data_IF_525673319015
#
_entry.id   IF_525673319015
#
_cell.length_a   1.000
_cell.length_b   1.000
_cell.length_c   1.000
_cell.angle_alpha   90.00
_cell.angle_beta   90.00
_cell.angle_gamma   90.00
#
_symmetry.space_group_name_H-M   'P 1'
#
loop_
_entity.id
_entity.type
_entity.pdbx_description
1 polymer ?
#
# COMPACT_ATOMS: atom_id res chain seq x y z
N UNK A 1 -3.80 17.11 -1.12
CA UNK A 1 -3.24 16.32 -2.38
C UNK A 1 -3.52 14.89 -1.57
N UNK A 2 -3.37 13.76 -2.62
CA UNK A 2 -3.24 12.33 -2.22
C UNK A 2 -2.14 11.85 -2.70
N UNK A 3 -1.55 11.13 -1.71
CA UNK A 3 -0.44 10.65 -2.12
C UNK A 3 -0.39 9.04 -1.24
N UNK A 4 0.23 8.06 -2.62
CA UNK A 4 0.15 6.56 -2.17
C UNK A 4 1.76 6.12 -2.30
N UNK A 5 2.15 5.51 -0.95
CA UNK A 5 3.38 5.88 -0.59
C UNK A 5 4.07 4.48 -0.45
N UNK A 6 4.31 3.56 -1.47
CA UNK A 6 5.25 2.27 -1.63
C UNK A 6 6.51 2.57 -0.85
N UNK A 7 6.55 1.06 -0.21
CA UNK A 7 7.56 0.23 0.49
C UNK A 7 7.63 -0.49 0.04
N UNK A 8 9.70 -0.64 -0.82
CA UNK A 8 9.69 -1.85 -1.19
C UNK A 8 11.45 -2.66 -0.60
N UNK A 9 11.25 -3.05 0.33
CA UNK A 9 12.12 -3.67 1.30
C UNK A 9 13.13 -2.37 1.82
N UNK A 10 12.26 -1.01 2.38
CA UNK A 10 12.73 -0.18 2.94
C UNK A 10 13.04 1.00 2.19
N UNK A 11 12.88 0.77 0.79
CA UNK A 11 12.94 1.97 -0.14
C UNK A 11 11.62 2.23 -0.37
N UNK A 12 11.45 3.77 -0.66
CA UNK A 12 10.32 4.43 -0.39
C UNK A 12 9.90 5.37 -1.87
N UNK A 13 8.80 4.93 -2.22
CA UNK A 13 8.42 5.63 -3.38
C UNK A 13 7.08 6.53 -3.48
N UNK A 14 6.55 7.00 -4.04
CA UNK A 14 5.52 8.17 -3.80
C UNK A 14 4.89 8.45 -5.48
N UNK A 15 3.69 8.13 -5.08
CA UNK A 15 2.73 8.29 -6.40
C UNK A 15 1.54 9.66 -6.41
N UNK A 16 1.35 10.61 -6.90
CA UNK A 16 0.40 11.13 -6.89
C UNK A 16 -0.87 10.34 -7.36
N UNK A 17 -1.93 11.02 -7.00
CA UNK A 17 -3.43 10.30 -7.44
C UNK A 17 -4.40 11.23 -7.41
N UNK A 18 -4.99 11.42 -8.47
CA UNK A 18 -6.49 12.32 -8.12
C UNK A 18 -7.16 10.99 -7.18
N UNK A 19 -8.21 11.59 -6.40
CA UNK A 19 -9.38 10.73 -5.57
C UNK A 19 -10.34 10.59 -6.84
N UNK A 20 -10.59 9.70 -6.38
CA UNK A 20 -12.20 9.04 -7.06
C UNK A 20 -13.29 10.06 -6.75
N UNK A 21 -13.22 11.09 -5.61
CA UNK A 21 -14.35 11.81 -5.56
C UNK A 21 -14.14 13.13 -5.61
N UNK A 22 -13.24 12.77 -6.80
CA UNK A 22 -12.68 14.58 -7.97
C UNK A 22 -12.89 13.89 -9.80
N UNK A 23 -14.03 13.36 -9.76
CA UNK A 23 -13.84 12.72 -11.01
C UNK A 23 -13.27 13.76 -12.38
N UNK A 24 -13.33 14.76 -12.00
CA UNK A 24 -13.33 16.21 -12.61
C UNK A 24 -11.65 16.51 -13.18
N UNK A 25 -11.05 16.08 -12.44
CA UNK A 25 -9.51 16.36 -12.12
C UNK A 25 -8.97 15.18 -12.77
N UNK A 26 -8.70 14.63 -13.82
CA UNK A 26 -7.55 14.10 -14.52
C UNK A 26 -5.96 13.88 -14.48
N UNK A 27 -5.90 13.86 -13.50
CA UNK A 27 -4.24 13.79 -13.27
C UNK A 27 -3.69 12.76 -13.39
N UNK A 28 -2.16 12.08 -14.49
CA UNK A 28 -1.91 10.78 -14.75
C UNK A 28 -1.42 10.68 -13.24
N UNK A 29 -1.12 9.34 -12.40
CA UNK A 29 -0.73 8.93 -11.71
C UNK A 29 0.31 8.63 -11.61
N UNK A 30 1.38 9.81 -11.47
CA UNK A 30 2.92 9.50 -11.63
C UNK A 30 3.44 10.01 -10.31
N UNK A 31 4.65 9.07 -10.16
CA UNK A 31 6.12 9.16 -9.33
C UNK A 31 6.24 10.94 -9.21
N UNK A 32 6.39 11.04 -7.89
CA UNK A 32 6.59 12.58 -7.43
C UNK A 32 7.62 12.19 -5.94
N UNK A 33 8.38 13.28 -5.80
CA UNK A 33 9.27 13.57 -4.14
C UNK A 33 8.45 13.63 -3.69
N UNK A 34 9.17 12.47 -2.65
CA UNK A 34 8.72 12.28 -1.37
C UNK A 34 9.69 13.11 -0.02
N UNK A 35 8.72 14.25 0.72
CA UNK A 35 8.78 14.79 1.24
C UNK A 35 9.03 14.53 2.93
N UNK A 36 10.77 14.81 3.44
CA UNK A 36 10.73 13.84 4.83
C UNK A 36 10.48 13.31 6.07
N UNK A 37 9.15 14.14 5.74
CA UNK A 37 7.75 14.14 6.88
C UNK A 37 7.01 13.16 6.61
N UNK A 38 6.50 12.78 5.44
CA UNK A 38 5.58 11.76 5.05
C UNK A 38 6.45 10.62 4.91
N UNK A 39 7.93 10.71 4.54
CA UNK A 39 8.90 9.10 4.68
C UNK A 39 8.67 8.68 5.93
N UNK A 40 9.16 9.66 6.98
CA UNK A 40 9.30 9.23 8.06
C UNK A 40 7.88 8.52 9.22
N UNK A 41 6.81 9.33 8.86
CA UNK A 41 5.16 8.44 8.72
C UNK A 41 5.14 7.16 8.29
N UNK A 42 5.68 7.27 7.12
CA UNK A 42 5.11 6.18 6.36
C UNK A 42 6.21 4.66 6.66
N UNK A 43 7.13 5.08 7.24
CA UNK A 43 8.24 4.30 7.83
C UNK A 43 8.32 3.68 8.83
N UNK A 44 7.35 5.00 9.88
CA UNK A 44 6.60 4.16 10.90
C UNK A 44 5.58 3.45 11.03
N UNK A 45 4.68 3.67 10.20
CA UNK A 45 3.29 2.64 9.94
C UNK A 45 4.50 1.16 9.78
N UNK A 46 5.35 1.31 8.83
CA UNK A 46 5.63 0.00 7.87
C UNK A 46 6.53 -0.74 9.60
N UNK A 47 6.74 -0.11 10.27
CA UNK A 47 8.15 -0.52 11.54
C UNK A 47 6.48 -1.33 12.44
N UNK A 48 5.75 -0.07 12.58
CA UNK A 48 4.41 -0.65 13.47
C UNK A 48 3.70 -2.16 13.55
N UNK A 49 3.26 -2.41 11.64
CA UNK A 49 2.38 -3.47 11.32
C UNK A 49 4.06 -4.35 11.04
N UNK A 50 5.53 -4.43 10.99
CA UNK A 50 6.23 -5.95 10.93
C UNK A 50 6.46 -5.72 9.18
N UNK A 51 6.23 -4.48 8.36
CA UNK A 51 5.51 -4.63 7.28
C UNK A 51 7.06 -4.72 6.41
N UNK A 52 8.05 -5.08 5.22
CA UNK A 52 8.95 -4.77 4.58
C UNK A 52 8.05 -4.46 3.36
N UNK A 53 7.43 -4.40 2.63
CA UNK A 53 6.52 -4.63 1.41
C UNK A 53 5.15 -3.87 1.90
N UNK A 54 4.75 -2.98 1.58
CA UNK A 54 3.29 -2.03 2.23
C UNK A 54 3.01 -0.77 0.67
N UNK A 55 2.02 -0.35 0.59
CA UNK A 55 1.84 1.04 0.30
C UNK A 55 0.70 1.73 1.60
N UNK A 56 1.23 2.97 1.85
CA UNK A 56 0.63 3.61 2.33
C UNK A 56 -0.50 4.85 1.71
N UNK A 57 -1.75 5.26 2.00
CA UNK A 57 -2.44 6.01 1.30
C UNK A 57 -2.29 7.07 2.42
N UNK A 58 -2.01 8.75 2.10
CA UNK A 58 -2.05 9.81 2.73
C UNK A 58 -2.32 10.96 1.73
N UNK A 59 -2.87 11.68 2.68
CA UNK A 59 -3.66 13.12 2.53
C UNK A 59 -3.08 14.13 3.05
N UNK A 60 -2.58 14.90 1.76
CA UNK A 60 -1.96 16.16 2.54
C UNK A 60 -3.21 17.13 2.78
N UNK A 61 -3.51 17.81 3.52
CA UNK A 61 -4.11 18.80 4.11
C UNK A 61 -3.33 19.64 4.93
N UNK A 62 -4.17 20.87 5.25
CA UNK A 62 -3.83 22.07 6.09
C UNK A 62 -3.01 22.20 6.90
N UNK A 63 -3.15 21.18 7.73
CA UNK A 63 -2.91 20.67 9.38
C UNK A 63 -1.90 19.46 9.35
N UNK A 64 -1.55 19.12 7.79
CA UNK A 64 -0.46 18.02 7.61
C UNK A 64 -0.46 17.07 7.04
N UNK A 65 0.09 15.76 7.21
CA UNK A 65 -0.27 14.73 6.29
C UNK A 65 -1.24 13.47 7.22
N UNK A 66 -1.95 13.03 7.00
CA UNK A 66 -3.12 12.16 7.58
C UNK A 66 -2.71 11.16 6.79
N UNK A 67 -2.62 9.76 7.55
CA UNK A 67 -2.59 8.30 7.11
C UNK A 67 -3.82 8.06 6.82
N UNK A 68 -4.59 7.47 5.66
CA UNK A 68 -6.02 6.80 5.53
C UNK A 68 -5.96 5.32 5.26
N UNK A 69 -5.09 5.11 4.73
CA UNK A 69 -4.72 3.19 4.74
C UNK A 69 -3.28 2.81 4.49
N UNK A 70 -3.13 1.55 5.34
CA UNK A 70 -2.41 0.32 4.98
C UNK A 70 -2.30 -0.24 4.38
N UNK A 71 -1.78 -1.03 3.22
CA UNK A 71 -2.14 -2.20 2.73
C UNK A 71 -0.57 -3.26 2.71
N UNK A 72 -0.67 -4.24 2.87
CA UNK A 72 0.27 -5.48 3.58
C UNK A 72 0.87 -5.61 1.97
N UNK A 73 0.13 -6.07 0.84
CA UNK A 73 0.82 -5.84 -0.48
C UNK A 73 0.41 -5.19 -1.42
N UNK A 74 0.72 -4.30 -1.88
CA UNK A 74 -0.04 -3.00 -2.97
C UNK A 74 0.12 -3.52 -4.37
N UNK A 75 -0.39 -3.02 -5.35
CA UNK A 75 0.43 -3.05 -6.67
C UNK A 75 1.44 -2.91 -7.11
N UNK A 76 1.81 -2.10 -6.53
CA UNK A 76 3.52 -0.78 -6.75
C UNK A 76 3.56 -0.64 -8.12
N UNK A 77 2.24 0.19 -8.43
CA UNK A 77 2.06 1.19 -9.26
C UNK A 77 2.93 2.19 -9.80
N UNK A 78 3.54 2.46 -11.13
CA UNK A 78 4.62 3.63 -11.35
C UNK A 78 6.26 3.63 -10.52
N UNK A 79 6.17 2.22 -9.68
CA UNK A 79 7.55 2.25 -9.05
C UNK A 79 8.61 1.25 -10.22
N UNK A 80 9.73 2.23 -10.51
CA UNK A 80 10.49 1.68 -11.50
C UNK A 80 11.29 0.15 -11.29
N UNK A 81 10.97 -0.52 -12.19
CA UNK A 81 10.80 -1.95 -11.96
C UNK A 81 10.39 -2.87 -10.85
N UNK A 82 9.35 -2.84 -10.36
CA UNK A 82 8.52 -2.96 -9.17
C UNK A 82 8.72 -4.67 -9.00
N UNK A 83 8.63 -5.27 -10.32
CA UNK A 83 8.47 -6.81 -10.06
C UNK A 83 9.83 -7.22 -9.65
N UNK A 84 10.73 -6.62 -10.73
CA UNK A 84 12.34 -7.07 -9.84
C UNK A 84 12.47 -6.96 -8.70
N UNK A 85 12.20 -5.28 -7.90
CA UNK A 85 12.33 -5.02 -6.69
C UNK A 85 11.47 -5.86 -5.08
N UNK A 86 10.37 -6.26 -6.28
CA UNK A 86 9.71 -6.92 -4.89
C UNK A 86 10.26 -8.73 -4.81
N UNK A 87 10.27 -9.22 -5.92
CA UNK A 87 10.99 -10.35 -5.96
C UNK A 87 12.55 -10.41 -5.70
N UNK A 88 13.42 -9.12 -5.34
CA UNK A 88 14.77 -9.58 -4.95
C UNK A 88 14.02 -9.22 -3.26
N UNK A 89 13.22 -8.68 -3.13
CA UNK A 89 13.47 -8.12 -1.37
C UNK A 89 12.71 -9.64 -0.62
N UNK A 90 11.74 -10.07 -1.71
CA UNK A 90 11.18 -11.47 -1.05
C UNK A 90 12.41 -12.52 -0.75
N UNK A 91 13.13 -12.88 -1.71
CA UNK A 91 13.98 -13.77 -1.58
C UNK A 91 14.79 -13.14 -1.05
N UNK A 92 15.08 -12.11 -0.51
CA UNK A 92 16.31 -12.08 0.76
C UNK A 92 15.16 -12.13 1.97
N UNK A 93 14.03 -11.82 2.06
CA UNK A 93 13.65 -12.10 3.61
C UNK A 93 13.25 -13.91 3.41
N UNK A 94 13.18 -14.55 2.42
CA UNK A 94 13.28 -15.97 2.86
C UNK A 94 15.08 -16.48 3.32
N UNK A 95 15.76 -15.76 2.20
CA UNK A 95 17.46 -16.19 3.14
C UNK A 95 17.37 -15.97 4.51
N UNK A 96 17.03 -14.15 4.90
CA UNK A 96 17.47 -13.99 5.87
C UNK A 96 16.84 -14.41 7.23
N UNK A 97 15.97 -15.05 7.12
CA UNK A 97 15.28 -16.31 8.41
C UNK A 97 14.43 -14.61 9.22
N UNK A 98 14.27 -13.62 8.80
CA UNK A 98 13.38 -12.78 9.10
C UNK A 98 12.20 -13.50 9.28
N UNK A 99 11.37 -14.09 9.73
CA UNK A 99 9.74 -13.87 10.05
C UNK A 99 10.41 -13.54 11.65
N UNK A 100 10.14 -12.20 11.57
CA UNK A 100 10.50 -11.33 13.10
C UNK A 100 8.64 -12.19 13.14
N UNK A 101 8.53 -12.80 14.53
CA UNK A 101 7.57 -13.37 14.79
C UNK A 101 6.67 -11.88 15.20
N UNK A 102 5.74 -11.52 14.59
CA UNK A 102 4.58 -10.72 15.42
C UNK A 102 3.79 -11.82 15.99
N UNK A 103 4.04 -11.41 17.33
CA UNK A 103 3.17 -11.80 17.94
C UNK A 103 1.42 -11.09 18.28
N UNK A 104 0.53 -11.28 18.10
CA UNK A 104 -0.13 -10.06 17.67
C UNK A 104 -1.04 -10.50 19.30
N UNK A 105 -0.95 -9.28 20.17
CA UNK A 105 -1.89 -9.27 21.51
C UNK A 105 -2.69 -9.67 21.49
N UNK A 106 -3.37 -10.94 21.90
CA UNK A 106 -4.71 -12.05 21.73
C UNK A 106 -5.48 -12.02 20.77
N UNK A 107 -5.66 -12.29 19.53
CA UNK A 107 -6.85 -12.70 18.50
C UNK A 107 -5.92 -14.08 18.34
N UNK A 108 -6.34 -15.34 18.61
CA UNK A 108 -6.22 -16.31 17.88
C UNK A 108 -7.86 -16.52 16.95
N UNK A 109 -7.28 -16.07 15.37
CA UNK A 109 -8.28 -16.52 14.58
C UNK A 109 -8.72 -17.79 14.41
N UNK A 110 -9.48 -18.18 14.52
CA UNK A 110 -9.66 -19.86 14.56
C UNK A 110 -10.00 -19.88 12.90
N UNK A 111 -9.03 -20.96 12.14
CA UNK A 111 -9.08 -21.56 10.81
C UNK A 111 -10.61 -21.57 11.02
N UNK A 112 -11.56 -21.21 9.92
CA UNK A 112 -13.19 -21.82 9.44
C UNK A 112 -14.03 -20.74 9.70
N UNK A 113 -13.80 -19.54 9.16
CA UNK A 113 -14.96 -19.20 9.22
C UNK A 113 -15.34 -18.41 7.84
N UNK A 114 -14.20 -18.06 7.61
CA UNK A 114 -14.50 -17.22 5.78
C UNK A 114 -15.11 -17.81 4.58
N UNK A 115 -16.35 -17.17 4.97
CA UNK A 115 -17.56 -17.49 4.11
C UNK A 115 -17.18 -16.59 2.83
N UNK A 116 -16.96 -16.88 1.40
CA UNK A 116 -16.57 -15.74 0.42
C UNK A 116 -18.57 -16.05 -0.08
N UNK A 117 -18.98 -14.91 0.02
CA UNK A 117 -20.13 -14.99 -0.82
C UNK A 117 -20.63 -15.57 -2.34
N UNK A 118 -21.23 -15.96 -3.00
CA UNK A 118 -21.33 -15.35 -4.17
C UNK A 118 -21.00 -14.41 -4.81
N UNK A 119 -20.25 -14.44 -6.02
CA UNK A 119 -19.88 -13.38 -6.64
C UNK A 119 -20.70 -13.06 -7.63
N UNK A 120 -21.85 -11.88 -7.81
CA UNK A 120 -22.78 -11.60 -8.97
C UNK A 120 -21.86 -10.91 -9.84
N UNK A 121 -21.66 -11.73 -11.11
CA UNK A 121 -21.04 -11.06 -12.00
C UNK A 121 -21.46 -9.80 -12.68
N UNK A 122 -21.08 -8.89 -12.70
CA UNK A 122 -21.22 -7.49 -13.42
C UNK A 122 -21.90 -7.76 -14.84
N UNK A 123 -23.16 -7.54 -14.90
CA UNK A 123 -23.69 -6.62 -15.68
C UNK A 123 -23.34 -5.86 -16.31
N UNK A 124 -22.88 -5.78 -17.76
CA UNK A 124 -22.13 -5.04 -18.69
C UNK A 124 -23.17 -4.28 -19.65
N UNK A 125 -23.41 -3.52 -18.91
CA UNK A 125 -24.87 -2.63 -19.73
C UNK A 125 -24.11 -2.22 -21.23
N UNK A 126 -25.05 -2.83 -22.23
CA UNK A 126 -25.01 -2.55 -23.19
C UNK A 126 -25.75 -1.00 -23.38
N UNK A 127 -24.45 -0.04 -24.34
CA UNK A 127 -24.67 1.28 -24.72
C UNK A 127 -25.79 0.34 -26.45
N UNK A 128 -26.60 0.51 -25.62
CA UNK A 128 -27.64 1.01 -27.63
C UNK A 128 -27.05 2.33 -28.15
#
# INVERSE_FOLDING_TARGET
>A
MDLKVYSVGGELFATQRCSPLHPERTVPERLVPLTAEVAAIVAQAGRVYGLDLYGVDVLLGPEGPVVVDVNDFPSFRQVPNAAARVARTVLHLARSGVIAPFAPPGVLLRPGSLRIPAQVPAVADEVE
#
